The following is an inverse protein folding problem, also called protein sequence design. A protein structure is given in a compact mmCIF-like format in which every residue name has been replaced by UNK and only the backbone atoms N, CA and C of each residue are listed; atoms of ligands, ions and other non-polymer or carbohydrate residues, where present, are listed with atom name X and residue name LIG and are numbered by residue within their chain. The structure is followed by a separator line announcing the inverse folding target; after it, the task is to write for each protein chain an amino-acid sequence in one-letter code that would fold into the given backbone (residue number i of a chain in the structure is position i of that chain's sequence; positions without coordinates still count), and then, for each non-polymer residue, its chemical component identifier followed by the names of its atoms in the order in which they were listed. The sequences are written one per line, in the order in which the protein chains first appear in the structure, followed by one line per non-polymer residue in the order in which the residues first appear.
data_IF_396756308240
#
_entry.id   IF_396756308240
#
_cell.length_a   1.000
_cell.length_b   1.000
_cell.length_c   1.000
_cell.angle_alpha   90.00
_cell.angle_beta   90.00
_cell.angle_gamma   90.00
#
_symmetry.space_group_name_H-M   'P 1'
#
loop_
_entity.id
_entity.type
_entity.pdbx_description
1 polymer ?
#
# COMPACT_ATOMS: atom_id res chain seq x y z
N UNK A 1 8.10 -15.88 9.83
CA UNK A 1 7.30 -15.18 10.94
C UNK A 1 6.55 -14.57 10.54
N UNK A 2 5.74 -14.91 9.66
CA UNK A 2 4.19 -15.76 10.32
C UNK A 2 3.28 -14.39 10.50
N UNK A 3 3.10 -13.09 9.50
CA UNK A 3 2.02 -12.59 9.63
C UNK A 3 1.11 -13.16 8.20
N UNK A 4 1.28 -13.86 7.69
CA UNK A 4 0.76 -14.08 6.57
C UNK A 4 -0.88 -14.70 6.36
N UNK A 5 -1.43 -14.91 7.72
CA UNK A 5 -3.03 -15.46 7.59
C UNK A 5 -3.93 -14.15 8.77
N UNK A 6 -4.05 -13.26 8.54
CA UNK A 6 -5.00 -12.64 9.27
C UNK A 6 -6.10 -12.19 8.90
N UNK A 7 -7.20 -13.40 8.79
CA UNK A 7 -8.51 -13.48 8.53
C UNK A 7 -9.32 -12.40 7.66
N UNK A 8 -10.06 -12.76 6.52
CA UNK A 8 -9.97 -12.31 5.41
C UNK A 8 -11.53 -10.77 5.34
N UNK A 9 -12.17 -11.37 6.25
CA UNK A 9 -12.89 -9.93 6.13
C UNK A 9 -13.39 -9.61 7.62
N UNK A 10 -13.21 -10.00 8.94
CA UNK A 10 -13.70 -9.74 10.22
C UNK A 10 -12.78 -8.85 10.95
N UNK A 11 -11.36 -9.30 10.48
CA UNK A 11 -10.24 -8.43 10.89
C UNK A 11 -9.68 -6.96 10.54
N UNK A 12 -10.51 -6.99 9.14
CA UNK A 12 -9.96 -5.86 8.59
C UNK A 12 -10.83 -4.77 8.99
N UNK A 13 -12.38 -4.99 9.47
CA UNK A 13 -13.13 -3.93 9.68
C UNK A 13 -12.74 -3.53 11.57
N UNK A 14 -12.40 -4.30 11.97
CA UNK A 14 -11.55 -4.53 13.82
C UNK A 14 -10.31 -3.51 13.28
N UNK A 15 -8.99 -3.65 12.56
CA UNK A 15 -8.09 -3.22 11.82
C UNK A 15 -8.67 -1.61 11.75
N UNK A 16 -9.82 -1.15 10.92
CA UNK A 16 -10.56 -0.08 10.26
C UNK A 16 -10.17 1.02 12.19
N UNK A 17 -11.46 0.10 12.55
CA UNK A 17 -11.88 0.78 13.55
C UNK A 17 -10.78 1.14 15.12
N UNK A 18 -9.89 0.26 15.08
CA UNK A 18 -8.80 0.38 15.69
C UNK A 18 -7.90 1.28 15.30
N UNK A 19 -7.76 1.41 14.00
CA UNK A 19 -6.78 2.66 13.43
C UNK A 19 -7.43 3.97 13.44
N UNK A 20 -9.07 3.90 13.48
CA UNK A 20 -9.77 5.34 13.58
C UNK A 20 -9.77 5.89 15.09
N UNK A 21 -9.71 4.54 15.81
CA UNK A 21 -9.20 4.80 17.68
C UNK A 21 -7.70 5.88 17.92
N UNK A 22 -6.80 4.84 17.52
CA UNK A 22 -5.50 5.45 17.37
C UNK A 22 -4.78 6.34 16.12
N UNK A 23 -5.31 7.75 17.15
CA UNK A 23 -4.71 9.37 16.18
C UNK A 23 -3.71 9.79 16.93
N UNK A 24 -2.99 8.91 18.16
CA UNK A 24 -1.58 9.41 18.75
C UNK A 24 -0.24 9.07 18.82
N UNK A 25 -0.60 8.07 17.42
CA UNK A 25 0.87 7.85 16.78
C UNK A 25 0.95 7.83 15.69
N UNK A 26 1.22 8.56 14.54
CA UNK A 26 1.38 8.39 13.00
C UNK A 26 1.62 7.26 12.69
N UNK A 27 2.60 7.03 13.03
CA UNK A 27 3.35 5.35 12.90
C UNK A 27 2.23 4.31 12.71
N UNK A 28 1.50 3.61 13.80
CA UNK A 28 0.54 3.12 13.64
C UNK A 28 -0.89 3.39 12.74
N UNK A 29 -1.01 4.25 12.43
CA UNK A 29 -1.79 4.59 11.29
C UNK A 29 -1.44 4.14 10.40
N UNK A 30 -0.62 4.37 9.66
CA UNK A 30 -0.12 4.40 8.58
C UNK A 30 0.26 3.31 8.01
N UNK A 31 1.02 2.44 9.40
CA UNK A 31 1.09 0.70 8.78
C UNK A 31 -0.25 -0.40 8.62
N UNK A 32 -1.51 0.69 9.00
CA UNK A 32 -2.51 -0.24 9.34
C UNK A 32 -3.13 0.34 7.86
N UNK A 33 -3.41 1.51 7.26
CA UNK A 33 -3.55 1.46 5.76
C UNK A 33 -2.56 0.76 4.87
N UNK A 34 -1.24 0.48 5.11
CA UNK A 34 -0.53 -0.01 4.31
C UNK A 34 -0.85 -1.52 4.76
N UNK A 35 -0.86 -2.31 5.61
CA UNK A 35 -1.84 -3.37 5.79
C UNK A 35 -3.15 -3.96 4.98
N UNK A 36 -3.96 -3.02 5.21
CA UNK A 36 -5.48 -2.94 4.74
C UNK A 36 -5.14 -2.44 3.15
N UNK A 37 -4.18 -1.89 2.63
CA UNK A 37 -4.05 -2.34 0.98
C UNK A 37 -3.61 -3.51 0.64
N UNK A 38 -2.49 -4.10 1.37
CA UNK A 38 -1.93 -5.39 0.62
C UNK A 38 -3.66 -6.32 1.23
N UNK A 39 -3.99 -6.56 2.08
CA UNK A 39 -5.31 -6.96 2.03
C UNK A 39 -6.09 -7.34 0.85
N UNK A 40 -6.33 -5.63 0.24
CA UNK A 40 -7.26 -4.96 -0.64
C UNK A 40 -7.15 -6.09 -1.63
N UNK A 41 -5.41 -6.09 -2.19
CA UNK A 41 -4.59 -6.26 -3.33
C UNK A 41 -4.82 -7.88 -3.59
N UNK A 42 -5.05 -8.64 -2.29
CA UNK A 42 -4.92 -9.98 -2.19
C UNK A 42 -6.05 -10.38 -2.49
N UNK A 43 -7.11 -9.54 -1.68
CA UNK A 43 -8.51 -10.12 -2.55
C UNK A 43 -9.12 -9.87 -3.90
N UNK A 44 -7.79 -8.84 -4.60
CA UNK A 44 -8.74 -8.31 -6.18
C UNK A 44 -8.91 -7.48 -5.57
N UNK A 45 -9.75 -6.47 -4.88
CA UNK A 45 -9.96 -5.46 -4.31
C UNK A 45 -9.10 -3.74 -4.49
N UNK A 46 -9.30 -3.84 -5.94
CA UNK A 46 -8.20 -2.94 -6.29
C UNK A 46 -8.56 -1.33 -6.01
N UNK A 47 -9.77 -1.41 -6.39
CA UNK A 47 -9.79 0.03 -5.77
C UNK A 47 -9.27 0.42 -4.55
N UNK A 48 -9.97 0.22 -3.53
CA UNK A 48 -10.42 -0.19 -2.39
C UNK A 48 -8.78 -0.10 -1.61
N UNK A 49 -7.76 -1.10 -2.37
CA UNK A 49 -6.53 -1.04 -1.74
C UNK A 49 -5.35 0.61 -2.33
N UNK A 50 -6.08 1.16 -3.06
CA UNK A 50 -5.60 2.22 -3.87
C UNK A 50 -5.93 3.55 -2.71
N UNK A 51 -7.34 3.32 -2.20
CA UNK A 51 -8.14 4.24 -1.45
C UNK A 51 -7.33 3.96 -0.40
N UNK A 52 -6.93 3.12 0.15
CA UNK A 52 -6.51 2.35 1.95
C UNK A 52 -4.83 3.50 1.65
N UNK A 53 -3.96 3.04 0.31
CA UNK A 53 -2.76 3.34 0.02
C UNK A 53 -3.00 5.53 0.02
N UNK A 54 -3.53 5.85 -0.88
CA UNK A 54 -4.08 6.89 -0.35
C UNK A 54 -3.88 7.98 1.11
N UNK A 55 -4.65 6.79 1.56
CA UNK A 55 -5.38 7.53 3.59
C UNK A 55 -3.97 7.10 3.81
N UNK A 56 -3.17 6.21 3.87
CA UNK A 56 -1.93 6.49 4.30
C UNK A 56 -0.93 7.73 3.82
N UNK A 57 -0.98 7.72 2.85
CA UNK A 57 -0.04 9.45 2.31
C UNK A 57 -0.36 10.48 2.77
N UNK A 58 -2.19 10.65 2.66
CA UNK A 58 -2.25 11.71 3.48
C UNK A 58 -1.88 11.99 4.95
N UNK A 59 -1.84 10.77 5.82
CA UNK A 59 -1.05 11.28 7.27
C UNK A 59 0.02 11.18 7.06
N UNK A 60 0.95 10.24 5.95
CA UNK A 60 2.83 10.30 5.69
C UNK A 60 3.01 10.81 4.44
N UNK A 61 3.11 11.66 3.70
CA UNK A 61 3.32 11.79 2.49
C UNK A 61 4.88 10.84 1.83
N UNK A 62 5.45 10.98 2.97
CA UNK A 62 6.91 10.23 2.60
C UNK A 62 7.16 8.93 3.13
N UNK A 63 5.66 8.06 3.21
CA UNK A 63 5.59 6.98 3.63
C UNK A 63 5.87 5.59 2.38
N UNK A 64 6.92 5.06 2.37
CA UNK A 64 7.52 4.14 0.88
C UNK A 64 7.26 3.08 0.70
N UNK A 65 6.45 2.22 1.68
CA UNK A 65 5.53 1.12 2.03
C UNK A 65 4.48 1.16 1.23
N UNK A 66 3.55 2.77 1.17
CA UNK A 66 2.55 3.23 1.11
C UNK A 66 2.63 3.44 -0.75
N UNK A 67 3.45 4.09 -0.79
CA UNK A 67 3.56 4.26 -2.40
C UNK A 67 3.99 2.74 -3.06
N UNK A 68 4.83 2.03 -2.27
CA UNK A 68 4.95 0.45 -2.71
C UNK A 68 3.37 -0.25 -3.37
N UNK A 69 2.56 -0.20 -1.85
CA UNK A 69 1.26 -0.72 -2.09
C UNK A 69 0.41 -0.12 -3.50
N UNK A 70 0.45 1.24 -3.28
CA UNK A 70 -0.43 2.34 -4.41
C UNK A 70 0.32 1.71 -5.76
N UNK A 71 1.92 1.59 -5.94
CA UNK A 71 2.63 1.22 -7.10
C UNK A 71 1.69 -0.36 -7.58
N UNK A 72 2.05 -1.14 -7.00
CA UNK A 72 1.41 -2.56 -7.26
C UNK A 72 -0.17 -2.88 -7.25
N UNK A 73 -1.36 -1.64 -6.51
CA UNK A 73 -2.64 -1.69 -7.28
C UNK A 73 -2.76 -1.09 -8.65
N UNK A 74 -2.11 0.20 -8.71
CA UNK A 74 -2.48 0.55 -9.82
C UNK A 74 -1.36 -0.41 -10.74
N UNK A 75 -0.86 -1.11 -11.06
CA UNK A 75 -0.23 -2.41 -11.72
C UNK A 75 -0.74 -3.15 -12.13
N UNK A 76 -1.97 -3.51 -11.23
CA UNK A 76 -3.39 -4.64 -11.32
C UNK A 76 -4.79 -3.67 -11.93
N UNK A 77 -4.82 -2.29 -11.76
CA UNK A 77 -5.85 -1.61 -12.61
C UNK A 77 -5.22 -0.93 -13.91
N UNK A 78 -3.82 -1.69 -14.18
CA UNK A 78 -3.18 -1.55 -15.58
C UNK A 78 -3.12 -0.13 -15.98
N UNK A 79 -3.31 1.34 -15.19
CA UNK A 79 -2.44 2.04 -14.95
C UNK A 79 -0.74 2.74 -14.82
N UNK A 80 -0.18 1.78 -15.64
CA UNK A 80 1.16 1.51 -15.90
C UNK A 80 1.52 3.16 -15.13
N UNK A 81 1.23 3.98 -16.00
CA UNK A 81 1.87 5.34 -15.64
C UNK A 81 1.75 5.72 -13.93
N UNK A 82 0.39 5.78 -13.20
CA UNK A 82 0.42 5.73 -11.92
C UNK A 82 1.23 5.29 -11.02
N UNK A 83 1.69 3.50 -11.55
CA UNK A 83 2.29 2.60 -11.10
C UNK A 83 3.39 2.67 -10.77
N UNK A 84 4.65 3.22 -12.36
CA UNK A 84 5.61 3.43 -12.42
C UNK A 84 6.06 5.21 -11.21
N UNK A 85 5.49 5.66 -11.31
CA UNK A 85 5.33 7.16 -10.53
C UNK A 85 5.61 6.67 -8.86
N UNK A 86 5.07 5.92 -8.55
CA UNK A 86 4.71 5.50 -7.31
C UNK A 86 5.76 3.91 -6.94
N UNK A 87 5.73 3.60 -7.79
CA UNK A 87 7.20 2.69 -7.79
C UNK A 87 8.47 3.42 -7.60
N UNK A 88 8.65 4.17 -8.48
CA UNK A 88 10.13 5.49 -8.39
C UNK A 88 10.50 5.71 -7.05
N UNK A 89 9.12 6.70 -6.14
CA UNK A 89 8.93 7.04 -5.20
C UNK A 89 9.06 6.45 -3.91
N UNK A 90 8.78 5.13 -4.06
CA UNK A 90 8.66 3.94 -3.05
C UNK A 90 10.16 4.07 -3.30
N UNK A 91 11.27 3.74 -4.14
CA UNK A 91 12.70 3.69 -4.02
C UNK A 91 13.48 4.82 -3.83
N UNK A 92 13.39 6.08 -4.13
CA UNK A 92 13.99 7.11 -3.95
C UNK A 92 13.88 7.49 -2.32
N UNK A 93 12.81 6.80 -1.72
CA UNK A 93 12.29 6.84 -0.40
C UNK A 93 12.85 5.74 0.81
N UNK A 94 13.94 5.03 0.14
CA UNK A 94 14.78 3.94 0.02
C UNK A 94 14.04 2.38 0.75
N UNK A 95 12.75 2.61 0.17
CA UNK A 95 12.27 0.79 0.15
C UNK A 95 12.91 0.16 -1.09
N UNK A 96 12.87 -1.00 -0.82
CA UNK A 96 13.40 -2.12 -1.81
C UNK A 96 12.50 -2.43 -2.48
N UNK A 97 11.81 -1.94 -3.85
CA UNK A 97 10.87 -2.27 -4.85
C UNK A 97 11.06 -3.39 -5.74
N UNK A 98 10.14 -4.43 -5.40
CA UNK A 98 10.51 -5.05 -6.45
C UNK A 98 10.30 -4.99 -7.90
N UNK A 99 12.14 -5.86 -8.31
CA UNK A 99 12.08 -5.38 -9.39
C UNK A 99 11.38 -5.53 -10.88
N UNK A 100 10.76 -6.48 -10.44
CA UNK A 100 9.91 -7.10 -11.25
C UNK A 100 8.88 -5.99 -11.81
N UNK A 101 8.15 -5.72 -10.48
CA UNK A 101 7.33 -4.41 -10.70
C UNK A 101 7.52 -2.93 -11.27
N UNK A 102 9.03 -2.74 -11.18
CA UNK A 102 9.56 -1.70 -12.18
C UNK A 102 9.75 -2.14 -13.64
N UNK A 103 9.99 -3.61 -14.10
CA UNK A 103 10.02 -4.14 -15.34
C UNK A 103 8.28 -3.70 -16.15
N UNK A 104 7.53 -4.72 -15.03
CA UNK A 104 6.03 -4.32 -15.45
C UNK A 104 5.72 -2.90 -15.86
N UNK A 105 6.00 -1.92 -15.17
CA UNK A 105 5.99 -0.31 -15.49
C UNK A 105 6.79 0.31 -16.04
N UNK A 106 7.52 -0.24 -16.45
CA UNK A 106 8.40 0.53 -18.11
C UNK A 106 9.27 1.31 -17.44
N UNK A 107 9.80 1.08 -16.37
CA UNK A 107 10.94 1.83 -15.53
C UNK A 107 11.97 1.01 -15.74
N UNK A 108 12.54 1.78 -16.96
CA UNK A 108 13.72 1.87 -17.53
C UNK A 108 14.60 2.66 -16.89
N UNK A 109 15.52 1.89 -15.79
CA UNK A 109 16.58 2.84 -15.12
C UNK A 109 17.94 3.24 -16.42
#
# INVERSE_FOLDING_TARGET
NMGFVYMQQGNLEEAIKMLKRSTAFNFRFVQGFTTLATAYLMQGQVDEAIEAGRSALKAEPNFPVAHNNLAVAYLEKGDLEKAEFHARRARELGYDVDPELLKQTGCRG
#
